data_IF_748447809374
#
_entry.id   IF_748447809374
#
_cell.length_a   1.000
_cell.length_b   1.000
_cell.length_c   1.000
_cell.angle_alpha   90.00
_cell.angle_beta   90.00
_cell.angle_gamma   90.00
#
_symmetry.space_group_name_H-M   'P 1'
#
loop_
_entity.id
_entity.type
_entity.pdbx_description
1 polymer ?
#
# COMPACT_ATOMS: atom_id res chain seq x y z
N UNK A 1 -62.42 -20.05 -10.00
CA UNK A 1 -61.63 -19.19 -10.84
C UNK A 1 -60.39 -18.74 -10.83
N UNK A 2 -59.44 -17.95 -11.91
CA UNK A 2 -58.61 -17.62 -11.27
C UNK A 2 -58.70 -16.38 -10.98
N UNK A 3 -59.90 -15.59 -11.60
CA UNK A 3 -60.56 -14.33 -10.78
C UNK A 3 -60.64 -14.28 -9.47
N UNK A 4 -61.04 -15.67 -8.46
CA UNK A 4 -61.61 -15.71 -7.53
C UNK A 4 -60.43 -16.07 -6.86
N UNK A 5 -58.86 -16.74 -7.47
CA UNK A 5 -58.01 -16.93 -6.90
C UNK A 5 -56.81 -15.54 -6.42
N UNK A 6 -57.35 -15.07 -7.24
CA UNK A 6 -56.51 -13.51 -7.08
C UNK A 6 -57.17 -13.20 -6.21
N UNK A 7 -58.39 -12.75 -6.28
CA UNK A 7 -59.42 -12.04 -4.76
C UNK A 7 -58.93 -12.99 -3.74
N UNK A 8 -58.87 -13.85 -3.69
CA UNK A 8 -58.42 -14.84 -2.45
C UNK A 8 -57.01 -14.46 -1.69
N UNK A 9 -56.14 -14.68 -2.54
CA UNK A 9 -54.80 -13.92 -2.43
C UNK A 9 -54.05 -12.37 -2.12
N UNK A 10 -55.54 -11.61 -2.06
CA UNK A 10 -55.04 -10.31 -2.23
C UNK A 10 -54.09 -9.30 -3.33
N UNK A 11 -53.72 -9.94 -4.63
CA UNK A 11 -52.97 -9.68 -5.78
C UNK A 11 -54.05 -9.81 -6.87
N UNK A 12 -53.19 -8.94 -7.76
CA UNK A 12 -54.31 -8.64 -9.27
C UNK A 12 -54.04 -9.98 -10.02
N UNK A 13 -55.31 -9.88 -10.37
CA UNK A 13 -55.25 -10.66 -11.46
C UNK A 13 -54.41 -11.21 -12.92
N UNK A 14 -53.10 -9.87 -13.34
CA UNK A 14 -52.00 -10.14 -13.81
C UNK A 14 -50.76 -10.48 -13.37
N UNK A 15 -51.11 -10.67 -11.78
CA UNK A 15 -49.60 -10.75 -11.14
C UNK A 15 -49.82 -12.35 -11.06
N UNK A 16 -51.06 -13.21 -11.17
CA UNK A 16 -50.90 -14.81 -11.42
C UNK A 16 -50.52 -15.25 -13.14
N UNK A 17 -50.36 -14.47 -13.79
CA UNK A 17 -49.57 -14.51 -15.59
C UNK A 17 -47.80 -14.32 -15.30
N UNK A 18 -47.64 -13.45 -13.94
CA UNK A 18 -46.20 -12.98 -13.57
C UNK A 18 -45.16 -13.86 -13.92
N UNK A 19 -44.63 -14.13 -15.36
CA UNK A 19 -43.55 -15.33 -15.30
C UNK A 19 -42.07 -14.35 -15.11
N UNK A 20 -41.41 -14.74 -13.81
CA UNK A 20 -39.97 -13.87 -13.71
C UNK A 20 -39.46 -14.19 -14.66
N UNK A 21 -39.04 -13.31 -15.68
CA UNK A 21 -38.10 -14.24 -16.96
C UNK A 21 -36.70 -13.14 -16.19
N UNK A 22 -36.10 -12.78 -14.95
CA UNK A 22 -35.13 -12.40 -14.27
C UNK A 22 -33.69 -13.55 -14.43
N UNK A 23 -34.85 -14.96 -13.53
CA UNK A 23 -33.74 -15.78 -13.39
C UNK A 23 -32.90 -16.27 -14.07
N UNK A 24 -33.35 -16.25 -15.60
CA UNK A 24 -32.52 -16.83 -16.46
C UNK A 24 -31.87 -16.14 -17.26
N UNK A 25 -32.33 -14.22 -16.95
CA UNK A 25 -31.31 -13.46 -17.47
C UNK A 25 -29.69 -13.56 -16.60
N UNK A 26 -30.39 -13.14 -15.36
CA UNK A 26 -29.14 -13.05 -14.06
C UNK A 26 -28.45 -14.46 -14.20
N UNK A 27 -29.03 -15.47 -14.35
CA UNK A 27 -27.86 -16.88 -14.59
C UNK A 27 -26.75 -16.78 -16.16
N UNK A 28 -27.39 -16.05 -17.02
CA UNK A 28 -26.50 -15.76 -18.34
C UNK A 28 -25.34 -14.56 -17.77
N UNK A 29 -25.92 -13.71 -16.66
CA UNK A 29 -25.18 -12.30 -16.72
C UNK A 29 -24.04 -13.44 -15.05
N UNK A 30 -24.68 -13.67 -14.40
CA UNK A 30 -23.64 -14.51 -13.40
C UNK A 30 -22.62 -15.21 -14.13
N UNK A 31 -22.39 -15.79 -15.34
CA UNK A 31 -21.05 -16.60 -16.21
C UNK A 31 -20.34 -15.45 -16.81
N UNK A 32 -20.67 -14.41 -17.41
CA UNK A 32 -20.29 -13.15 -17.75
C UNK A 32 -19.91 -12.43 -16.67
N UNK A 33 -19.84 -12.11 -15.40
CA UNK A 33 -19.39 -11.70 -14.18
C UNK A 33 -18.36 -12.88 -14.39
N UNK A 34 -18.34 -13.93 -13.56
CA UNK A 34 -17.40 -14.99 -13.51
C UNK A 34 -16.40 -15.16 -14.64
N UNK A 35 -16.48 -15.17 -15.58
CA UNK A 35 -15.40 -14.92 -16.78
C UNK A 35 -14.48 -13.63 -16.41
N UNK A 36 -15.61 -11.96 -16.36
CA UNK A 36 -14.49 -11.45 -16.10
C UNK A 36 -13.40 -11.43 -14.83
N UNK A 37 -14.00 -12.02 -13.52
CA UNK A 37 -13.38 -11.96 -12.39
C UNK A 37 -12.59 -13.44 -12.17
N UNK A 38 -12.38 -14.40 -13.06
CA UNK A 38 -11.40 -15.24 -13.18
C UNK A 38 -10.25 -14.61 -14.22
N UNK A 39 -10.44 -13.53 -14.88
CA UNK A 39 -9.11 -12.78 -15.93
C UNK A 39 -8.62 -11.59 -14.98
N UNK A 40 -9.65 -11.16 -14.16
CA UNK A 40 -9.31 -10.00 -13.88
C UNK A 40 -9.60 -10.31 -11.42
N UNK A 41 -8.96 -11.18 -10.99
CA UNK A 41 -9.67 -11.56 -9.84
C UNK A 41 -9.90 -10.35 -8.57
N UNK A 42 -9.34 -8.97 -8.69
CA UNK A 42 -9.23 -7.80 -8.24
C UNK A 42 -10.55 -7.05 -8.82
N UNK A 43 -11.08 -7.02 -9.91
CA UNK A 43 -12.35 -6.34 -10.10
C UNK A 43 -13.38 -6.20 -9.00
N UNK A 44 -14.07 -5.46 -8.92
CA UNK A 44 -15.23 -5.44 -7.79
C UNK A 44 -16.32 -4.85 -8.86
N UNK A 45 -17.58 -4.70 -8.14
CA UNK A 45 -18.61 -4.52 -9.28
C UNK A 45 -18.87 -3.29 -10.06
N UNK A 46 -17.89 -2.28 -9.79
CA UNK A 46 -17.93 -1.26 -10.46
C UNK A 46 -17.09 -1.61 -11.83
N UNK A 47 -16.06 -1.89 -12.00
CA UNK A 47 -14.82 -1.85 -12.88
C UNK A 47 -15.77 -3.44 -13.46
N UNK A 48 -16.31 -4.03 -12.67
CA UNK A 48 -17.04 -5.59 -13.85
C UNK A 48 -18.02 -4.73 -14.71
N UNK A 49 -18.97 -3.77 -14.43
CA UNK A 49 -19.92 -3.13 -14.54
C UNK A 49 -19.20 -2.21 -15.71
N UNK A 50 -17.68 -1.20 -15.62
CA UNK A 50 -17.41 -0.61 -16.64
C UNK A 50 -17.18 -1.83 -17.97
N UNK A 51 -16.61 -2.44 -16.99
CA UNK A 51 -15.78 -3.72 -18.47
C UNK A 51 -17.01 -4.40 -19.11
N UNK A 52 -18.07 -4.51 -18.75
CA UNK A 52 -19.32 -5.35 -19.41
C UNK A 52 -20.25 -4.26 -20.14
N UNK A 53 -19.82 -2.91 -19.76
CA UNK A 53 -21.12 -1.82 -19.98
C UNK A 53 -22.35 -2.05 -19.98
N UNK A 54 -22.80 -2.68 -18.33
CA UNK A 54 -23.87 -2.99 -17.74
C UNK A 54 -24.12 -2.18 -16.52
N UNK A 55 -25.16 -1.18 -16.59
CA UNK A 55 -25.45 -0.39 -14.97
C UNK A 55 -24.78 -1.08 -13.59
N UNK A 56 -24.19 -0.66 -12.87
CA UNK A 56 -23.52 -1.00 -11.94
C UNK A 56 -24.41 -2.03 -11.00
N UNK A 57 -25.66 -0.94 -10.30
CA UNK A 57 -26.38 -2.00 -9.38
C UNK A 57 -26.90 -3.21 -9.84
N UNK A 58 -27.08 -3.23 -11.41
CA UNK A 58 -27.93 -4.61 -11.46
C UNK A 58 -26.02 -5.73 -11.34
N UNK A 59 -25.44 -5.15 -11.49
CA UNK A 59 -24.23 -6.25 -11.63
C UNK A 59 -24.02 -6.69 -10.24
N UNK A 60 -24.13 -5.38 -8.96
CA UNK A 60 -24.18 -6.08 -7.52
C UNK A 60 -25.15 -6.62 -7.26
N UNK A 61 -26.71 -6.10 -7.75
CA UNK A 61 -27.78 -7.57 -7.57
C UNK A 61 -27.00 -9.07 -7.86
N UNK A 62 -26.47 -9.09 -8.56
CA UNK A 62 -26.43 -10.60 -9.31
C UNK A 62 -25.16 -11.07 -8.73
N UNK A 63 -24.38 -10.49 -8.35
CA UNK A 63 -22.94 -10.80 -7.49
C UNK A 63 -23.76 -11.16 -6.03
N UNK A 64 -24.39 -10.33 -5.15
CA UNK A 64 -25.15 -10.58 -3.94
C UNK A 64 -26.09 -11.86 -3.77
N UNK A 65 -27.02 -12.21 -5.31
CA UNK A 65 -27.97 -12.98 -5.16
C UNK A 65 -27.19 -14.28 -5.28
N UNK A 66 -25.96 -14.34 -6.46
CA UNK A 66 -24.88 -15.93 -6.34
C UNK A 66 -23.85 -15.91 -5.51
N UNK A 67 -23.43 -14.69 -4.21
CA UNK A 67 -22.61 -14.57 -3.18
C UNK A 67 -21.09 -14.61 -3.69
N UNK A 68 -21.19 -13.82 -5.19
CA UNK A 68 -20.09 -13.26 -5.86
C UNK A 68 -18.81 -12.89 -5.28
N UNK A 69 -17.92 -12.93 -4.40
CA UNK A 69 -17.21 -12.42 -3.78
C UNK A 69 -15.65 -12.16 -4.27
N UNK A 70 -15.37 -10.49 -4.04
CA UNK A 70 -13.76 -10.45 -4.92
C UNK A 70 -13.17 -11.09 -3.73
N UNK A 71 -12.07 -11.62 -3.95
CA UNK A 71 -10.72 -11.27 -2.89
C UNK A 71 -10.10 -9.98 -2.85
N UNK A 72 -10.81 -9.57 -1.90
CA UNK A 72 -9.76 -8.46 -0.88
C UNK A 72 -8.61 -8.74 -0.32
N UNK A 73 -7.34 -8.17 -0.82
CA UNK A 73 -6.27 -8.04 0.37
C UNK A 73 -6.74 -7.42 1.25
N UNK A 74 -6.73 -7.61 2.72
CA UNK A 74 -7.03 -7.43 3.76
C UNK A 74 -5.64 -6.50 3.35
N UNK A 75 -6.01 -5.09 4.12
CA UNK A 75 -5.04 -4.27 5.14
C UNK A 75 -4.19 -4.82 5.93
N UNK A 76 -3.01 -4.71 6.02
CA UNK A 76 -2.60 -5.32 7.35
C UNK A 76 -3.14 -4.05 8.71
N UNK A 77 -3.73 -4.34 9.62
CA UNK A 77 -4.31 -3.79 10.64
C UNK A 77 -3.10 -2.55 10.87
N UNK A 78 -3.27 -0.98 10.74
CA UNK A 78 -2.28 0.01 10.81
C UNK A 78 -1.63 -1.08 12.31
N UNK A 79 -0.51 -0.43 12.95
CA UNK A 79 0.06 -0.70 14.07
C UNK A 79 -1.03 0.57 14.96
N UNK A 80 -1.63 0.37 16.24
CA UNK A 80 -1.66 1.46 17.10
C UNK A 80 -0.33 1.92 16.72
N UNK A 81 -0.96 3.32 16.34
CA UNK A 81 0.16 4.79 17.23
C UNK A 81 0.38 4.51 18.67
N UNK A 82 2.11 4.37 18.61
CA UNK A 82 2.30 4.37 19.94
C UNK A 82 2.26 5.40 20.78
N UNK A 83 0.91 5.31 21.70
CA UNK A 83 0.11 6.49 22.41
C UNK A 83 1.43 6.96 23.80
N UNK A 84 2.40 7.08 23.57
CA UNK A 84 3.59 6.89 24.43
C UNK A 84 4.39 7.81 24.38
N UNK A 85 4.28 9.12 24.33
CA UNK A 85 5.84 10.18 23.69
C UNK A 85 5.65 10.68 23.07
N UNK A 86 5.40 11.66 22.54
CA UNK A 86 4.86 13.00 21.45
C UNK A 86 6.57 12.13 20.83
N UNK A 87 6.48 11.65 19.29
CA UNK A 87 8.31 11.73 18.91
C UNK A 87 8.94 13.06 18.78
N UNK A 88 10.10 13.13 19.09
CA UNK A 88 10.80 13.90 18.77
C UNK A 88 10.77 14.46 17.51
N UNK A 89 10.26 15.72 17.06
CA UNK A 89 10.28 16.12 15.63
C UNK A 89 11.17 16.27 14.83
N UNK A 90 11.95 15.71 13.95
CA UNK A 90 13.02 15.84 13.36
C UNK A 90 12.40 16.38 12.40
N UNK A 91 13.25 18.17 12.38
CA UNK A 91 12.64 19.12 11.03
C UNK A 91 12.87 18.17 9.65
N UNK A 92 12.19 18.76 8.72
CA UNK A 92 13.32 18.33 7.18
C UNK A 92 13.69 19.60 6.71
N UNK A 93 15.45 19.27 6.97
CA UNK A 93 16.28 20.07 6.47
C UNK A 93 16.40 20.44 5.28
N UNK A 94 15.48 19.78 4.26
CA UNK A 94 15.89 19.29 3.15
C UNK A 94 15.34 20.44 1.93
N UNK A 95 14.00 20.54 2.63
CA UNK A 95 12.59 21.15 2.07
C UNK A 95 13.42 22.87 1.48
N UNK A 96 13.47 23.10 0.23
CA UNK A 96 13.73 23.94 -0.13
C UNK A 96 15.24 24.25 -0.38
N UNK A 97 15.95 23.39 0.16
CA UNK A 97 17.42 23.55 0.33
C UNK A 97 17.99 23.24 -1.29
N UNK A 98 18.86 24.62 -1.41
CA UNK A 98 19.32 23.96 -3.16
C UNK A 98 20.89 23.57 -2.34
N UNK A 99 21.14 22.39 -2.93
CA UNK A 99 22.21 21.73 -2.63
C UNK A 99 23.33 21.78 -3.98
N UNK A 100 24.12 22.43 -3.77
CA UNK A 100 25.47 23.46 -4.41
C UNK A 100 26.95 22.10 -4.78
N UNK A 101 26.82 21.34 -4.02
CA UNK A 101 28.08 20.40 -3.55
C UNK A 101 27.77 19.28 -3.52
N UNK A 102 28.52 18.07 -3.55
CA UNK A 102 28.56 16.76 -3.13
C UNK A 102 28.57 16.41 -1.54
N UNK A 103 28.65 15.76 -0.48
CA UNK A 103 28.15 15.65 0.68
C UNK A 103 27.70 16.59 1.97
N UNK A 104 27.05 17.44 0.51
CA UNK A 104 25.95 18.36 1.54
C UNK A 104 25.30 17.29 2.31
N UNK A 105 23.98 16.94 1.40
CA UNK A 105 22.96 16.10 1.96
C UNK A 105 23.33 14.81 1.38
N UNK A 106 23.13 13.56 2.15
CA UNK A 106 22.71 12.14 1.97
C UNK A 106 21.48 11.65 2.51
N UNK A 107 20.99 10.90 1.39
CA UNK A 107 19.35 10.43 1.44
C UNK A 107 19.23 9.08 1.76
N UNK A 108 18.86 8.38 2.66
CA UNK A 108 18.83 7.07 2.75
C UNK A 108 17.12 6.27 2.69
N UNK A 109 17.68 5.46 2.08
CA UNK A 109 15.99 4.25 2.04
C UNK A 109 16.15 2.58 2.25
N UNK A 110 15.58 1.89 2.40
CA UNK A 110 15.29 0.70 2.28
C UNK A 110 14.78 -0.26 1.63
N UNK A 111 14.82 -1.38 0.93
CA UNK A 111 14.85 -1.64 0.09
C UNK A 111 14.07 -3.37 0.52
N UNK A 112 13.37 -4.00 0.43
CA UNK A 112 13.20 -5.04 0.72
C UNK A 112 12.86 -6.62 -0.44
N UNK A 113 14.21 -7.23 -0.51
CA UNK A 113 14.62 -7.24 -1.62
C UNK A 113 14.00 -9.23 -1.26
N UNK A 114 13.14 -9.74 -2.61
CA UNK A 114 12.34 -11.06 -2.05
C UNK A 114 14.03 -12.27 -2.59
N UNK A 115 14.04 -13.17 -1.40
CA UNK A 115 14.91 -14.33 -1.69
C UNK A 115 15.02 -15.48 -1.19
N UNK A 116 14.61 -16.43 -2.28
CA UNK A 116 14.29 -17.90 -1.24
C UNK A 116 12.69 -18.07 -0.52
N UNK A 117 12.34 -16.94 -0.82
CA UNK A 117 10.56 -16.73 0.25
C UNK A 117 10.31 -16.21 0.99
N UNK A 118 11.37 -15.31 1.49
CA UNK A 118 11.69 -15.03 2.43
C UNK A 118 12.24 -13.69 1.79
N UNK A 119 12.12 -12.64 3.08
CA UNK A 119 12.85 -11.50 2.58
C UNK A 119 14.10 -10.98 3.39
N UNK A 120 15.40 -9.78 2.48
CA UNK A 120 16.24 -9.66 2.58
C UNK A 120 16.11 -8.22 2.46
N UNK A 121 17.07 -7.54 3.40
CA UNK A 121 16.85 -5.71 3.74
C UNK A 121 18.03 -5.61 2.87
N UNK A 122 18.28 -4.70 1.83
CA UNK A 122 19.03 -3.58 1.57
C UNK A 122 19.09 -1.78 2.10
N UNK A 123 19.59 -1.66 2.62
CA UNK A 123 19.92 0.24 3.03
C UNK A 123 20.95 0.36 2.01
N UNK A 124 19.98 1.66 1.48
CA UNK A 124 21.43 2.38 0.61
C UNK A 124 21.62 4.11 1.41
N UNK A 125 22.68 4.49 0.99
CA UNK A 125 22.74 5.92 1.12
C UNK A 125 23.32 6.33 -0.02
N UNK A 126 22.86 7.63 -0.72
CA UNK A 126 22.85 8.45 -1.76
C UNK A 126 23.41 9.71 -1.58
N UNK A 127 24.30 10.47 -2.23
CA UNK A 127 24.41 11.54 -2.46
C UNK A 127 23.77 12.32 -3.26
N UNK A 128 22.55 13.16 -2.49
CA UNK A 128 21.55 13.78 -3.63
C UNK A 128 22.20 14.64 -4.76
N UNK A 129 23.66 15.21 -4.42
CA UNK A 129 24.31 16.33 -5.31
C UNK A 129 24.66 15.07 -6.29
N UNK A 130 25.71 14.27 -6.15
CA UNK A 130 25.81 13.19 -7.38
C UNK A 130 25.15 12.11 -7.86
N UNK A 131 24.41 11.95 -7.23
CA UNK A 131 23.09 10.97 -7.60
C UNK A 131 23.61 9.05 -7.30
N UNK A 132 25.06 9.51 -6.83
CA UNK A 132 26.35 8.10 -6.38
C UNK A 132 25.13 7.67 -4.97
N UNK A 133 25.43 6.21 -5.08
CA UNK A 133 24.87 5.46 -4.25
C UNK A 133 26.31 5.30 -3.67
N UNK A 134 26.63 5.88 -2.11
CA UNK A 134 28.07 6.33 -1.71
C UNK A 134 28.09 5.45 -0.51
N UNK A 135 27.25 4.73 0.20
CA UNK A 135 27.55 3.20 0.86
C UNK A 135 26.11 2.61 0.72
N UNK A 136 26.26 1.06 1.27
CA UNK A 136 24.71 0.50 1.34
C UNK A 136 25.18 -0.66 2.62
N UNK A 137 24.15 -1.81 2.72
CA UNK A 137 24.57 -2.62 3.91
C UNK A 137 22.85 -3.68 3.66
N UNK A 138 23.28 -5.12 3.55
CA UNK A 138 22.52 -6.00 3.13
C UNK A 138 21.98 -6.71 4.78
N UNK A 139 21.18 -7.10 4.82
CA UNK A 139 20.72 -8.52 6.36
C UNK A 139 19.21 -8.85 6.03
N UNK A 140 19.29 -9.82 6.92
CA UNK A 140 18.12 -10.30 6.89
C UNK A 140 17.16 -9.98 7.94
N UNK A 141 17.70 -8.86 8.90
CA UNK A 141 16.94 -8.69 9.99
C UNK A 141 16.50 -6.94 9.48
N UNK A 142 15.35 -6.33 9.72
CA UNK A 142 15.08 -4.80 9.15
C UNK A 142 15.46 -4.17 11.18
N UNK A 143 16.64 -3.71 11.14
CA UNK A 143 16.69 -3.05 12.34
C UNK A 143 17.84 -1.96 12.48
N UNK A 144 17.98 -0.98 13.35
CA UNK A 144 18.71 -0.03 13.69
C UNK A 144 20.57 -0.32 12.98
N UNK A 145 20.60 -1.65 13.26
CA UNK A 145 22.18 -2.12 12.68
C UNK A 145 22.54 -1.53 11.29
N UNK A 146 21.21 -2.18 10.46
CA UNK A 146 21.46 -1.98 9.12
C UNK A 146 21.76 -0.56 8.66
N UNK A 147 21.21 0.45 9.42
CA UNK A 147 21.09 2.14 8.60
C UNK A 147 22.36 1.97 9.01
N UNK A 148 22.47 1.49 10.50
CA UNK A 148 24.47 2.63 10.99
C UNK A 148 25.55 1.76 9.81
N UNK A 149 25.15 0.45 9.71
CA UNK A 149 26.03 -0.17 8.98
C UNK A 149 25.91 0.92 7.38
N UNK A 150 24.95 0.88 6.78
CA UNK A 150 24.95 1.62 5.25
C UNK A 150 25.70 2.93 5.50
N UNK A 151 25.49 3.48 6.80
CA UNK A 151 26.09 4.64 6.89
C UNK A 151 27.61 4.86 7.06
N UNK A 152 28.25 3.77 8.07
CA UNK A 152 29.23 3.47 8.11
C UNK A 152 30.49 3.22 6.81
N UNK A 153 29.48 2.47 6.47
CA UNK A 153 30.02 1.70 4.94
C UNK A 153 30.57 3.25 4.14
N UNK A 154 29.21 4.29 3.95
CA UNK A 154 29.56 5.43 3.06
C UNK A 154 30.35 6.28 3.71
N UNK A 155 31.11 6.49 5.06
CA UNK A 155 32.39 7.03 5.68
C UNK A 155 33.98 6.47 5.67
N UNK A 156 33.28 5.36 4.66
CA UNK A 156 34.77 4.67 4.49
C UNK A 156 35.55 5.34 2.97
N UNK A 157 34.97 5.89 2.69
CA UNK A 157 35.69 6.93 1.37
C UNK A 157 35.50 7.83 1.48
N UNK A 158 34.30 8.22 1.89
CA UNK A 158 33.65 9.62 1.85
C UNK A 158 33.70 10.11 2.75
N UNK A 159 33.68 11.70 2.62
CA UNK A 159 33.49 12.77 4.14
C UNK A 159 32.25 12.43 4.79
N UNK A 160 31.82 12.69 6.13
CA UNK A 160 30.45 12.77 6.51
C UNK A 160 29.63 14.23 6.21
N UNK A 161 28.52 13.88 5.60
CA UNK A 161 27.61 14.73 5.05
C UNK A 161 27.26 15.74 6.23
N UNK A 162 26.88 16.81 5.48
CA UNK A 162 26.25 17.76 6.59
C UNK A 162 24.97 17.35 7.16
N UNK A 163 23.95 16.68 6.26
CA UNK A 163 22.95 16.87 6.72
C UNK A 163 22.83 15.11 6.36
N UNK A 164 21.91 14.05 6.83
CA UNK A 164 21.52 12.71 6.79
C UNK A 164 19.81 12.54 6.98
N UNK A 165 19.50 12.76 5.71
CA UNK A 165 17.74 12.94 5.28
C UNK A 165 17.29 11.63 4.97
N UNK A 166 16.01 11.18 5.64
CA UNK A 166 15.62 9.91 5.25
C UNK A 166 13.64 9.92 5.90
N UNK A 167 13.01 9.14 5.55
CA UNK A 167 11.41 9.21 5.85
C UNK A 167 11.44 8.89 7.55
N UNK A 168 10.34 8.98 7.53
CA UNK A 168 10.13 8.94 9.31
C UNK A 168 9.99 7.46 9.85
N UNK A 169 10.72 6.38 8.95
CA UNK A 169 11.05 5.35 9.70
C UNK A 169 12.21 4.92 11.09
N UNK A 170 11.21 3.78 11.96
CA UNK A 170 11.59 3.37 13.53
C UNK A 170 12.86 3.50 13.64
N UNK A 171 13.93 2.96 12.90
CA UNK A 171 15.06 2.75 12.55
C UNK A 171 16.28 4.01 12.71
N UNK A 172 15.47 5.03 11.81
CA UNK A 172 16.25 6.58 11.86
C UNK A 172 15.81 7.55 12.60
N UNK A 173 14.82 7.12 13.69
CA UNK A 173 13.97 7.69 15.03
C UNK A 173 14.93 6.76 16.07
N UNK A 174 15.45 6.08 15.86
CA UNK A 174 16.02 5.06 16.99
C UNK A 174 17.46 6.08 17.81
N UNK A 175 17.39 6.03 19.09
CA UNK A 175 18.47 7.15 20.13
C UNK A 175 19.70 6.41 19.26
N UNK A 176 20.07 5.02 19.40
CA UNK A 176 21.27 4.98 19.03
C UNK A 176 21.74 5.38 17.66
N UNK A 177 21.04 5.40 16.93
CA UNK A 177 21.18 5.48 15.32
C UNK A 177 20.97 7.50 15.78
N UNK A 178 20.77 8.24 16.42
CA UNK A 178 20.59 9.25 16.39
C UNK A 178 21.96 9.95 16.93
N UNK A 179 21.99 9.01 18.27
CA UNK A 179 23.84 9.20 18.78
C UNK A 179 24.69 9.10 17.55
N UNK A 180 24.77 8.27 17.46
CA UNK A 180 25.83 8.16 16.06
C UNK A 180 25.92 9.25 15.07
N UNK A 181 25.15 9.78 14.48
CA UNK A 181 25.13 11.06 13.73
C UNK A 181 25.83 12.21 15.01
N UNK A 182 25.01 12.49 15.41
CA UNK A 182 25.75 13.66 16.50
C UNK A 182 26.50 13.32 16.40
N UNK A 183 27.54 12.32 17.21
CA UNK A 183 28.96 12.20 17.26
C UNK A 183 29.73 12.21 15.88
N UNK A 184 29.19 12.15 14.91
CA UNK A 184 30.10 12.68 13.46
C UNK A 184 29.37 13.55 13.13
N UNK A 185 28.95 14.83 13.87
CA UNK A 185 28.42 16.06 13.55
C UNK A 185 27.28 16.05 12.07
N UNK A 186 26.27 15.55 11.87
CA UNK A 186 25.92 14.80 10.97
C UNK A 186 24.19 15.63 11.81
N UNK A 187 23.71 16.24 10.92
CA UNK A 187 22.66 16.95 11.11
C UNK A 187 21.43 16.24 10.71
N UNK A 188 20.59 15.04 11.57
CA UNK A 188 19.58 14.58 11.28
C UNK A 188 18.17 15.39 10.39
N UNK A 189 17.48 15.13 9.26
CA UNK A 189 16.24 15.29 8.44
C UNK A 189 15.44 14.30 8.41
N UNK A 190 14.13 14.38 7.89
CA UNK A 190 13.15 13.62 8.08
C UNK A 190 12.12 14.28 6.90
N UNK A 191 11.90 13.70 6.07
CA UNK A 191 10.31 14.02 5.44
C UNK A 191 9.34 14.00 6.10
N UNK A 192 7.93 14.38 6.05
CA UNK A 192 6.81 14.65 6.72
C UNK A 192 6.22 13.17 6.33
#
# INVERSE_FOLDING_TARGET
SKTELARQLGVSRSALYYRLKLPAKDLALKAEIEKVMSDHKAYGHKRIADHLGINKKRILRVMKLFGLKVKRKRKKPSKPKDSGQAPMAIPNLVLGLAVSAPHQVWVKDFTYLPYFGKFIYLATVEDIFTRQVVGWAISTKHNVNLVALALLDALIFNPAPNISHSDQGSEYRDKQYLNLLKSLNIRPSMSA
#
